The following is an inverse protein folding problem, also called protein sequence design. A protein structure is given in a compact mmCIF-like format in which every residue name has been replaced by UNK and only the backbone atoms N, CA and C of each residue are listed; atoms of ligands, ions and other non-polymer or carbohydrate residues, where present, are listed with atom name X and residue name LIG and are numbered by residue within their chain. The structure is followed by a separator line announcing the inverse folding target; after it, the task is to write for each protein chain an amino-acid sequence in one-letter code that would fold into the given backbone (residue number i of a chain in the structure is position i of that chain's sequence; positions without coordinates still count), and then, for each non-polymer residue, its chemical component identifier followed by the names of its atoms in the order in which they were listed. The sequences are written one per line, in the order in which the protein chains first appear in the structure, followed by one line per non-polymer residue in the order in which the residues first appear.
data_IF_582868139376
#
_entry.id   IF_582868139376
#
_cell.length_a   1.000
_cell.length_b   1.000
_cell.length_c   1.000
_cell.angle_alpha   90.00
_cell.angle_beta   90.00
_cell.angle_gamma   90.00
#
_symmetry.space_group_name_H-M   'P 1'
#
loop_
_entity.id
_entity.type
_entity.pdbx_description
1 polymer ?
#
# COMPACT_ATOMS: atom_id res chain seq x y z
N UNK A 1 18.29 29.47 3.84
CA UNK A 1 18.39 28.46 4.79
C UNK A 1 18.36 27.32 4.43
N UNK A 2 19.12 26.41 4.14
CA UNK A 2 19.11 24.75 3.57
C UNK A 2 18.01 23.99 3.98
N UNK A 3 17.71 24.23 5.14
CA UNK A 3 16.47 23.45 6.01
C UNK A 3 15.03 24.07 5.24
N UNK A 4 15.10 25.01 5.14
CA UNK A 4 13.91 25.63 4.34
C UNK A 4 13.65 25.58 2.87
N UNK A 5 14.89 25.32 2.36
CA UNK A 5 14.98 25.30 0.90
C UNK A 5 14.09 23.81 0.51
N UNK A 6 15.15 22.82 1.43
CA UNK A 6 14.24 21.40 1.50
C UNK A 6 13.68 21.10 2.13
N UNK A 7 12.71 21.87 2.97
CA UNK A 7 11.52 21.96 2.94
C UNK A 7 10.80 22.39 2.45
N UNK A 8 10.86 23.46 1.52
CA UNK A 8 10.14 23.73 0.36
C UNK A 8 10.24 22.40 -0.93
N UNK A 9 11.10 21.67 -1.22
CA UNK A 9 11.43 21.15 -2.46
C UNK A 9 10.69 19.83 -2.08
N UNK A 10 10.09 19.07 -0.74
CA UNK A 10 9.81 18.18 -0.23
C UNK A 10 8.45 18.38 -0.22
N UNK A 11 7.43 19.79 0.00
CA UNK A 11 6.18 20.12 -0.12
C UNK A 11 5.85 20.29 -1.44
N UNK A 12 6.14 20.53 -2.15
CA UNK A 12 6.54 20.67 -3.73
C UNK A 12 5.88 19.30 -4.37
N UNK A 13 7.14 18.29 -3.94
CA UNK A 13 6.46 16.80 -4.01
C UNK A 13 5.35 16.40 -3.92
N UNK A 14 5.11 16.83 -2.50
CA UNK A 14 3.73 16.36 -2.07
C UNK A 14 3.09 16.83 -2.42
N UNK A 15 2.48 18.25 -2.97
CA UNK A 15 1.53 18.83 -4.00
C UNK A 15 1.55 18.28 -4.98
N UNK A 16 2.66 17.79 -6.17
CA UNK A 16 2.15 17.52 -7.06
C UNK A 16 1.97 16.37 -7.25
N UNK A 17 2.03 14.89 -6.17
CA UNK A 17 1.20 14.08 -6.11
C UNK A 17 -0.07 14.20 -5.51
N UNK A 18 -0.76 15.21 -4.99
CA UNK A 18 -2.09 15.57 -4.67
C UNK A 18 -2.96 15.70 -5.65
N UNK A 19 -2.32 16.94 -6.47
CA UNK A 19 -2.68 17.35 -7.77
C UNK A 19 -2.70 16.11 -9.21
N UNK A 20 -2.37 14.73 -8.86
CA UNK A 20 -2.73 13.77 -9.82
C UNK A 20 -3.31 13.36 -9.02
N UNK A 21 -3.95 13.44 -7.97
CA UNK A 21 -5.09 12.20 -7.34
C UNK A 21 -6.46 13.27 -6.63
N UNK A 22 -6.76 14.55 -7.16
CA UNK A 22 -7.90 14.94 -7.26
C UNK A 22 -9.40 13.74 -6.98
N UNK A 23 -8.92 13.06 -6.00
CA UNK A 23 -10.06 12.60 -5.94
C UNK A 23 -10.98 13.40 -4.78
N UNK A 24 -12.69 13.77 -5.20
CA UNK A 24 -13.52 13.93 -3.89
C UNK A 24 -13.44 13.27 -2.79
N UNK A 25 -13.27 13.85 -1.42
CA UNK A 25 -13.03 13.16 -0.23
C UNK A 25 -14.37 12.57 0.09
N UNK A 26 -15.56 12.15 -1.07
CA UNK A 26 -16.66 11.43 -0.98
C UNK A 26 -16.36 10.01 -1.38
N UNK A 27 -15.22 9.34 -2.12
CA UNK A 27 -14.83 8.06 -3.26
C UNK A 27 -13.59 7.08 -2.92
N UNK A 28 -13.22 7.50 -1.85
CA UNK A 28 -11.94 6.90 -1.79
C UNK A 28 -11.53 5.62 -1.86
N UNK A 29 -11.08 5.11 -2.70
CA UNK A 29 -10.89 3.49 -2.96
C UNK A 29 -10.12 2.76 -1.93
N UNK A 30 -10.70 1.68 -1.59
CA UNK A 30 -9.99 0.21 -0.72
C UNK A 30 -8.78 0.48 -0.68
N UNK A 31 -7.45 0.42 0.17
CA UNK A 31 -6.53 -0.17 0.14
C UNK A 31 -6.42 -0.72 1.81
N UNK A 32 -5.59 -1.75 1.40
CA UNK A 32 -4.85 -2.95 2.12
C UNK A 32 -3.12 -2.92 2.05
N UNK A 33 -2.40 -2.74 3.16
CA UNK A 33 -1.00 -2.96 3.52
C UNK A 33 -1.09 -4.13 4.00
N UNK A 34 -0.50 -5.08 3.73
CA UNK A 34 -0.41 -6.31 4.17
C UNK A 34 1.07 -7.11 3.97
N UNK A 35 1.05 -8.17 4.90
CA UNK A 35 2.14 -9.42 4.56
C UNK A 35 1.49 -10.88 5.19
N UNK A 36 2.08 -11.48 4.34
CA UNK A 36 1.25 -13.08 4.68
C UNK A 36 2.44 -14.07 5.47
N UNK A 37 1.99 -14.70 6.50
CA UNK A 37 2.87 -15.33 7.14
C UNK A 37 3.06 -17.02 6.47
N UNK A 38 1.73 -16.94 5.76
CA UNK A 38 1.83 -18.33 5.32
C UNK A 38 0.85 -18.45 3.95
N UNK A 39 0.78 -19.57 3.80
CA UNK A 39 -0.44 -19.92 2.71
C UNK A 39 -2.04 -19.71 3.05
N UNK A 40 -1.98 -19.48 4.01
CA UNK A 40 -3.77 -19.15 4.72
C UNK A 40 -3.98 -18.37 5.96
N UNK A 41 -2.82 -17.78 6.09
CA UNK A 41 -2.96 -16.53 6.80
C UNK A 41 -1.97 -15.20 6.49
N UNK A 42 -2.56 -13.74 6.69
CA UNK A 42 -1.74 -12.33 6.82
C UNK A 42 -2.07 -11.96 7.79
N UNK A 43 -1.09 -10.78 7.99
CA UNK A 43 -1.32 -9.69 9.09
C UNK A 43 -1.58 -8.34 8.10
N UNK A 44 -2.34 -6.95 9.24
CA UNK A 44 -2.30 -6.12 8.14
C UNK A 44 -0.91 -5.11 9.02
N UNK A 45 -1.06 -4.41 7.92
CA UNK A 45 -0.48 -2.23 8.84
C UNK A 45 -1.46 -1.57 9.03
N UNK A 46 -1.53 -0.66 9.78
CA UNK A 46 -2.45 0.47 10.12
C UNK A 46 -1.78 1.65 11.09
N UNK A 47 -1.43 2.44 10.39
CA UNK A 47 -0.57 3.87 11.29
C UNK A 47 -1.15 4.94 10.84
N UNK A 48 -0.96 5.90 11.20
CA UNK A 48 -1.61 7.31 10.91
C UNK A 48 -1.13 7.73 10.26
N UNK A 49 0.64 7.41 9.59
CA UNK A 49 1.32 8.00 8.49
C UNK A 49 1.12 7.54 7.74
N UNK A 50 0.50 5.68 7.45
CA UNK A 50 0.49 5.15 6.14
C UNK A 50 -1.52 5.50 5.86
N UNK A 51 -1.98 5.73 6.53
CA UNK A 51 -3.75 6.39 6.39
C UNK A 51 -2.98 7.74 5.80
N UNK A 52 -2.50 8.42 6.46
CA UNK A 52 -2.29 9.52 6.01
C UNK A 52 -2.31 9.52 3.89
N UNK A 53 -0.81 8.65 4.05
CA UNK A 53 0.03 8.72 2.77
C UNK A 53 -1.48 8.38 1.74
N UNK A 54 -1.89 7.15 1.98
CA UNK A 54 -2.98 6.67 1.30
C UNK A 54 -4.08 7.73 1.02
N UNK A 55 -4.71 8.20 1.78
CA UNK A 55 -5.97 9.38 1.52
C UNK A 55 -5.00 10.21 0.73
N UNK A 56 -3.92 10.55 0.97
CA UNK A 56 -3.36 11.77 -0.11
C UNK A 56 -3.25 11.41 -1.34
N UNK A 57 -3.62 9.99 -1.97
CA UNK A 57 -3.74 9.24 -2.97
C UNK A 57 -4.90 8.84 -3.87
N UNK A 58 -6.00 9.28 -2.75
CA UNK A 58 -7.47 8.98 -2.76
C UNK A 58 -7.99 7.44 -2.85
N UNK A 59 -7.48 7.15 -1.20
CA UNK A 59 -7.84 6.06 -0.87
C UNK A 59 -7.56 5.81 1.18
N UNK A 60 -8.33 4.55 0.93
CA UNK A 60 -8.67 4.26 2.99
C UNK A 60 -8.19 3.47 2.79
N UNK A 61 -7.09 3.29 4.03
CA UNK A 61 -6.65 1.79 4.44
C UNK A 61 -8.02 0.56 5.15
N UNK A 62 -8.09 -0.20 4.62
CA UNK A 62 -9.55 -1.04 5.23
C UNK A 62 -8.45 -2.08 6.08
N UNK A 63 -7.03 -1.96 6.22
CA UNK A 63 -6.76 -2.62 7.64
C UNK A 63 -7.22 -2.55 9.28
N UNK A 64 -7.22 -3.30 9.83
CA UNK A 64 -7.85 -3.28 10.45
C UNK A 64 -6.55 -3.64 12.04
N UNK A 65 -5.76 -3.45 11.35
CA UNK A 65 -4.27 -3.57 12.23
C UNK A 65 -4.44 -5.11 13.09
N UNK A 66 -4.96 -5.97 12.91
CA UNK A 66 -4.90 -7.23 13.87
C UNK A 66 -4.22 -8.16 12.45
N UNK A 67 -3.27 -9.28 13.35
CA UNK A 67 -2.70 -10.44 12.55
C UNK A 67 -4.22 -11.55 12.58
N UNK A 68 -3.49 -12.88 11.71
CA UNK A 68 -4.26 -13.97 11.97
C UNK A 68 -5.53 -13.83 10.83
N UNK A 69 -5.18 -12.81 9.88
CA UNK A 69 -6.88 -12.90 9.04
C UNK A 69 -6.88 -14.01 8.04
N UNK A 70 -7.72 -14.43 7.14
CA UNK A 70 -7.85 -15.78 6.70
C UNK A 70 -8.08 -14.79 4.88
N UNK A 71 -8.06 -15.91 4.03
CA UNK A 71 -8.60 -15.63 2.48
C UNK A 71 -9.91 -15.12 2.64
N UNK A 72 -10.81 -15.21 3.57
CA UNK A 72 -11.84 -15.01 3.17
C UNK A 72 -12.13 -13.63 4.10
N UNK A 73 -11.21 -13.37 4.86
CA UNK A 73 -11.33 -11.56 5.42
C UNK A 73 -10.87 -11.20 4.19
N UNK A 74 -10.15 -10.81 3.21
CA UNK A 74 -9.32 -10.72 2.73
C UNK A 74 -10.48 -10.35 1.28
N UNK A 75 -11.21 -11.29 1.02
CA UNK A 75 -12.38 -11.66 0.40
C UNK A 75 -13.40 -10.35 0.60
N UNK A 76 -13.78 -10.22 2.08
CA UNK A 76 -14.50 -9.25 2.59
C UNK A 76 -14.45 -8.16 2.25
N UNK A 77 -13.30 -8.05 2.50
CA UNK A 77 -12.55 -6.22 2.77
C UNK A 77 -12.61 -5.32 1.12
N UNK A 78 -12.55 -6.63 -0.27
CA UNK A 78 -12.61 -6.51 -1.16
C UNK A 78 -11.16 -5.34 -1.59
N UNK A 79 -10.28 -4.89 -1.61
CA UNK A 79 -9.41 -3.94 -1.46
C UNK A 79 -9.53 -3.59 -3.35
N UNK A 80 -8.96 -2.60 -3.66
CA UNK A 80 -8.94 -1.88 -4.85
C UNK A 80 -7.66 -1.99 -4.79
N UNK A 81 -6.26 -1.89 -4.24
CA UNK A 81 -5.07 -1.70 -4.25
C UNK A 81 -4.60 -2.81 -2.96
N UNK A 82 -3.69 -3.69 -3.20
CA UNK A 82 -3.09 -4.39 -2.33
C UNK A 82 -1.87 -3.70 -1.74
N UNK A 83 -0.95 -3.41 -0.68
CA UNK A 83 0.39 -2.94 -0.70
C UNK A 83 1.27 -4.39 -0.12
N UNK A 84 1.59 -5.37 -0.58
CA UNK A 84 2.42 -6.27 -0.19
C UNK A 84 3.36 -5.56 0.49
N UNK A 85 3.58 -5.93 1.94
CA UNK A 85 4.84 -5.70 2.61
C UNK A 85 6.22 -6.95 2.61
N UNK A 86 7.16 -6.66 1.93
CA UNK A 86 8.36 -7.59 2.03
C UNK A 86 9.25 -7.36 2.80
N UNK A 87 9.94 -8.54 3.13
CA UNK A 87 10.95 -8.65 3.95
C UNK A 87 12.35 -8.22 3.38
N UNK A 88 13.29 -7.37 3.66
CA UNK A 88 14.16 -7.54 3.14
C UNK A 88 15.45 -8.87 3.47
N UNK A 89 14.93 -9.70 4.17
CA UNK A 89 15.72 -11.26 4.18
C UNK A 89 15.21 -12.34 3.24
N UNK A 90 14.01 -11.79 2.66
CA UNK A 90 13.70 -13.10 2.28
C UNK A 90 12.71 -12.24 0.59
N UNK A 91 13.36 -12.11 -0.23
CA UNK A 91 13.07 -11.25 -1.16
C UNK A 91 12.15 -12.47 -1.93
N UNK A 92 12.70 -13.78 -1.96
CA UNK A 92 12.53 -14.76 -3.07
C UNK A 92 10.59 -14.90 -2.61
N UNK A 93 11.14 -15.63 -0.94
CA UNK A 93 9.63 -15.89 -0.56
C UNK A 93 8.40 -14.80 -0.83
N UNK A 94 8.56 -13.86 -0.54
CA UNK A 94 7.66 -12.47 -0.62
C UNK A 94 7.38 -12.35 -2.28
N UNK A 95 7.95 -12.93 -3.55
CA UNK A 95 7.83 -12.99 -4.85
C UNK A 95 6.59 -14.49 -4.88
N UNK A 96 7.38 -15.06 -4.05
CA UNK A 96 6.25 -16.47 -4.29
C UNK A 96 4.91 -16.28 -3.82
N UNK A 97 5.17 -15.54 -2.66
CA UNK A 97 3.91 -15.31 -1.74
C UNK A 97 2.66 -14.47 -2.44
N UNK A 98 3.69 -13.37 -3.52
CA UNK A 98 2.53 -12.21 -4.55
C UNK A 98 1.92 -13.40 -5.31
N UNK A 99 2.83 -14.27 -6.02
CA UNK A 99 2.70 -14.60 -7.42
C UNK A 99 1.93 -16.03 -7.25
N UNK A 100 1.84 -16.31 -5.74
CA UNK A 100 0.36 -16.92 -5.17
C UNK A 100 -1.17 -16.78 -4.90
N UNK A 101 -1.11 -15.31 -4.47
CA UNK A 101 -1.77 -14.89 -4.32
C UNK A 101 -2.69 -14.22 -5.76
N UNK A 102 -1.54 -13.44 -6.72
CA UNK A 102 -2.46 -13.80 -8.24
C UNK A 102 -3.18 -14.88 -9.05
N UNK A 103 -2.63 -15.98 -8.43
CA UNK A 103 -2.93 -17.40 -9.26
C UNK A 103 -4.23 -17.70 -8.28
N UNK A 104 -4.35 -17.37 -7.10
CA UNK A 104 -5.34 -18.14 -6.45
C UNK A 104 -6.81 -18.18 -6.71
N UNK A 105 -7.52 -18.77 -7.21
CA UNK A 105 -8.76 -19.06 -7.35
C UNK A 105 -9.98 -17.96 -6.15
N UNK A 106 -9.65 -18.22 -5.09
CA UNK A 106 -10.43 -17.69 -4.07
C UNK A 106 -10.34 -16.34 -4.04
N UNK A 107 -9.12 -16.04 -4.90
CA UNK A 107 -9.12 -14.60 -4.90
C UNK A 107 -9.10 -13.54 -5.98
N UNK A 108 -9.41 -14.38 -6.87
CA UNK A 108 -9.64 -14.04 -8.27
C UNK A 108 -10.42 -12.83 -8.40
N UNK A 109 -11.36 -12.76 -7.54
CA UNK A 109 -12.73 -11.96 -7.84
C UNK A 109 -12.64 -10.65 -7.12
N UNK A 110 -11.55 -10.38 -6.31
CA UNK A 110 -11.05 -9.42 -5.30
C UNK A 110 -10.06 -7.95 -6.17
N UNK A 111 -10.95 -7.00 -6.41
CA UNK A 111 -10.47 -6.32 -6.98
C UNK A 111 -9.33 -5.77 -7.97
N UNK A 112 -8.15 -6.03 -6.59
CA UNK A 112 -6.81 -5.54 -6.67
C UNK A 112 -6.23 -6.75 -6.81
N UNK A 113 -6.58 -8.11 -6.82
CA UNK A 113 -6.26 -8.93 -7.54
C UNK A 113 -6.57 -9.07 -9.07
N UNK A 114 -8.00 -9.06 -9.77
CA UNK A 114 -8.29 -8.87 -11.24
C UNK A 114 -7.78 -7.88 -11.75
N UNK A 115 -7.35 -6.43 -11.24
CA UNK A 115 -7.30 -5.68 -12.04
C UNK A 115 -5.52 -5.89 -12.11
N UNK A 116 -4.84 -6.46 -11.42
CA UNK A 116 -3.27 -6.57 -10.92
C UNK A 116 -2.96 -5.32 -10.49
N UNK A 117 -3.98 -4.91 -9.04
CA UNK A 117 -3.05 -3.68 -8.68
C UNK A 117 -2.63 -4.58 -7.19
N UNK A 118 -1.43 -5.36 -7.26
CA UNK A 118 -0.92 -5.33 -6.37
C UNK A 118 0.65 -5.21 -6.39
N UNK A 119 1.19 -4.10 -5.06
CA UNK A 119 2.37 -3.71 -5.53
C UNK A 119 3.04 -4.23 -4.28
N UNK A 120 4.49 -4.18 -4.02
CA UNK A 120 5.41 -4.48 -3.31
C UNK A 120 6.15 -3.21 -2.40
N UNK A 121 6.20 -3.34 -1.15
CA UNK A 121 7.03 -2.42 -0.59
C UNK A 121 7.70 -2.89 0.33
N UNK A 122 8.91 -2.66 1.26
CA UNK A 122 9.67 -3.27 1.95
C UNK A 122 9.43 -2.59 3.02
N UNK A 123 9.68 -3.49 4.01
CA UNK A 123 9.85 -3.22 5.66
C UNK A 123 10.14 -1.46 5.99
N UNK A 124 11.18 -1.73 6.13
CA UNK A 124 11.81 -0.28 5.88
C UNK A 124 11.45 0.66 5.40
N UNK A 125 10.80 1.03 4.25
CA UNK A 125 10.73 1.60 3.01
C UNK A 125 9.25 1.82 4.01
N UNK A 126 8.63 1.21 4.70
CA UNK A 126 6.92 1.46 5.21
C UNK A 126 7.30 2.17 6.07
N UNK A 127 7.89 1.82 7.01
CA UNK A 127 8.30 2.29 8.28
C UNK A 127 9.49 3.36 8.36
N UNK A 128 9.45 3.61 7.26
CA UNK A 128 10.13 5.56 7.49
C UNK A 128 9.64 6.31 7.54
N UNK A 129 9.62 7.21 9.04
CA UNK A 129 9.01 8.24 9.26
C UNK A 129 9.90 9.55 8.85
N UNK A 130 11.24 9.56 8.35
CA UNK A 130 11.77 10.49 7.56
C UNK A 130 11.25 11.07 6.51
N UNK A 131 12.38 11.75 5.77
CA UNK A 131 11.93 12.36 4.62
C UNK A 131 11.34 10.94 3.05
N UNK A 132 12.03 10.06 3.50
CA UNK A 132 12.12 8.78 2.42
C UNK A 132 10.52 8.41 2.46
N UNK A 133 9.70 8.62 3.38
CA UNK A 133 8.55 8.68 3.25
C UNK A 133 7.60 9.47 2.05
N UNK A 134 8.15 10.22 1.66
CA UNK A 134 8.06 11.27 0.34
C UNK A 134 8.66 10.31 -1.17
N UNK A 135 9.50 9.71 -0.95
CA UNK A 135 9.80 8.39 -2.03
C UNK A 135 8.72 7.55 -1.91
N UNK A 136 8.19 6.91 -0.92
CA UNK A 136 7.27 5.87 -0.62
C UNK A 136 5.96 6.27 -1.45
N UNK A 137 5.30 7.75 -0.75
CA UNK A 137 4.23 8.01 -1.37
C UNK A 137 4.38 8.36 -3.25
N UNK A 138 5.69 8.63 -3.55
CA UNK A 138 5.51 8.77 -5.26
C UNK A 138 5.53 7.48 -5.91
N UNK A 139 5.96 6.26 -4.71
CA UNK A 139 6.20 5.33 -5.91
C UNK A 139 4.61 4.36 -5.87
N UNK A 140 3.77 4.46 -4.48
CA UNK A 140 2.69 3.94 -4.37
C UNK A 140 2.05 5.00 -5.85
N UNK A 141 1.90 6.68 -5.95
CA UNK A 141 1.53 6.94 -6.60
C UNK A 141 1.54 6.89 -8.18
N UNK A 142 3.03 6.04 -8.61
CA UNK A 142 3.59 5.92 -9.62
C UNK A 142 2.58 4.66 -10.53
N UNK A 143 2.39 4.28 -9.38
CA UNK A 143 2.28 2.51 -9.48
C UNK A 143 0.31 2.83 -9.70
N UNK A 144 -0.20 3.43 -9.05
CA UNK A 144 -2.11 3.54 -8.99
C UNK A 144 -2.33 4.37 -10.02
N UNK A 145 -1.13 4.90 -10.60
CA UNK A 145 -1.61 5.69 -12.07
C UNK A 145 -1.01 5.54 -13.28
N UNK A 146 -0.54 4.34 -13.39
CA UNK A 146 -0.13 3.37 -14.76
C UNK A 146 -1.23 3.25 -15.32
#
# INVERSE_FOLDING_TARGET
DKADKYAGQLQKRIDAVKKKNKSSDKDLKKALIMCAYNDETFGTYKSALQESMLNQLGYTNVATGTSDLTLENLVSMEPELIIYVTSDRNKAMDKEATDKMEKNAVLENVPAVKNKKIMTISYDELMDYGPSVIDSLEKVNDFVNK
#
